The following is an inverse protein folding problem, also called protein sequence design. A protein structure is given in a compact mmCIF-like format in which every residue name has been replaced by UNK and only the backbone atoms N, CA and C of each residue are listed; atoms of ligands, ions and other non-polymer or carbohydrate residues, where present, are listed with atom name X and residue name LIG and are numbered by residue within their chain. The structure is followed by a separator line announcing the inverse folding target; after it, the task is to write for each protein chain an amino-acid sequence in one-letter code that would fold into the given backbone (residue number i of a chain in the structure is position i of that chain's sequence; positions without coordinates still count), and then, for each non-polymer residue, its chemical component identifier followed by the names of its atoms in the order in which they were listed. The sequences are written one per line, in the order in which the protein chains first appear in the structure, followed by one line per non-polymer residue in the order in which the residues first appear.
data_IF_477141929418
#
_entry.id   IF_477141929418
#
_cell.length_a   1.000
_cell.length_b   1.000
_cell.length_c   1.000
_cell.angle_alpha   90.00
_cell.angle_beta   90.00
_cell.angle_gamma   90.00
#
_symmetry.space_group_name_H-M   'P 1'
#
loop_
_entity.id
_entity.type
_entity.pdbx_description
1 polymer ?
#
# COMPACT_ATOMS: atom_id res chain seq x y z
N UNK A 1 13.70 13.09 46.01
CA UNK A 1 12.86 12.73 44.98
C UNK A 1 12.86 13.12 43.64
N UNK A 2 13.37 14.30 43.36
CA UNK A 2 13.94 15.18 41.90
C UNK A 2 14.54 13.43 41.21
N UNK A 3 15.60 13.00 41.68
CA UNK A 3 16.54 11.62 41.13
C UNK A 3 15.71 10.79 41.24
N UNK A 4 14.58 10.21 41.95
CA UNK A 4 13.76 8.99 41.69
C UNK A 4 12.64 9.25 40.42
N UNK A 5 11.98 10.60 40.34
CA UNK A 5 11.22 10.93 39.25
C UNK A 5 12.49 10.58 37.96
N UNK A 6 13.31 11.64 37.80
CA UNK A 6 14.10 11.34 36.79
C UNK A 6 15.08 10.02 36.31
N UNK A 7 15.25 9.12 36.95
CA UNK A 7 15.68 7.68 37.28
C UNK A 7 14.19 6.87 36.36
N UNK A 8 13.05 6.68 36.99
CA UNK A 8 12.03 6.66 36.21
C UNK A 8 11.79 6.94 34.96
N UNK A 9 11.70 8.56 35.29
CA UNK A 9 11.81 8.62 33.56
C UNK A 9 12.61 8.35 32.50
N UNK A 10 14.10 7.67 32.97
CA UNK A 10 15.07 7.57 32.12
C UNK A 10 14.56 6.02 31.70
N UNK A 11 14.48 5.05 32.93
CA UNK A 11 14.40 3.81 33.41
C UNK A 11 12.96 3.35 31.96
N UNK A 12 12.05 4.45 32.19
CA UNK A 12 10.59 4.37 30.80
C UNK A 12 10.99 4.06 29.82
N UNK A 13 11.64 5.19 29.06
CA UNK A 13 12.38 5.45 27.86
C UNK A 13 13.43 4.63 27.42
N UNK A 14 14.31 4.41 28.42
CA UNK A 14 15.03 3.32 28.14
C UNK A 14 14.62 1.89 28.03
N UNK A 15 13.28 1.27 28.45
CA UNK A 15 12.60 0.14 28.12
C UNK A 15 11.67 0.11 26.59
N UNK A 16 11.06 1.40 26.44
CA UNK A 16 10.43 1.66 25.45
C UNK A 16 11.48 1.75 24.44
N UNK A 17 12.47 2.10 24.16
CA UNK A 17 13.48 2.28 22.97
C UNK A 17 13.77 0.59 22.61
N UNK A 18 14.02 0.13 23.89
CA UNK A 18 14.88 -1.59 23.66
C UNK A 18 13.51 -1.95 23.30
N UNK A 19 12.28 -1.93 23.40
CA UNK A 19 11.04 -2.81 22.86
C UNK A 19 11.25 -2.42 21.80
N UNK A 20 11.16 -1.15 21.25
CA UNK A 20 10.75 -0.98 19.74
C UNK A 20 12.06 -1.26 19.22
N UNK A 21 13.48 -1.61 19.36
CA UNK A 21 13.96 -2.09 18.87
C UNK A 21 14.57 -3.46 18.56
N UNK A 22 13.68 -4.05 19.60
CA UNK A 22 13.55 -5.67 19.56
C UNK A 22 12.16 -6.05 18.36
N UNK A 23 11.42 -5.38 18.46
CA UNK A 23 10.00 -4.96 17.38
C UNK A 23 10.74 -5.01 15.78
N UNK A 24 11.37 -3.77 15.88
CA UNK A 24 11.94 -3.57 14.45
C UNK A 24 12.78 -4.75 13.96
N UNK A 25 13.85 -5.37 14.67
CA UNK A 25 14.49 -6.75 14.40
C UNK A 25 14.03 -7.59 14.51
N UNK A 26 12.75 -8.18 14.91
CA UNK A 26 11.91 -9.29 14.49
C UNK A 26 11.33 -9.04 13.95
N UNK A 27 10.61 -7.99 13.26
CA UNK A 27 10.53 -7.41 11.75
C UNK A 27 11.34 -7.72 10.26
N UNK A 28 12.52 -7.25 10.73
CA UNK A 28 13.63 -7.34 9.91
C UNK A 28 14.26 -8.87 9.80
N UNK A 29 14.01 -9.96 10.88
CA UNK A 29 14.35 -10.92 10.73
C UNK A 29 12.96 -11.76 9.73
N UNK A 30 11.91 -11.48 9.97
CA UNK A 30 10.83 -11.93 9.40
C UNK A 30 10.89 -11.73 7.88
N UNK A 31 11.15 -10.26 7.76
CA UNK A 31 11.47 -10.11 6.17
C UNK A 31 12.72 -10.87 5.41
N UNK A 32 13.73 -10.87 6.45
CA UNK A 32 14.71 -11.10 5.49
C UNK A 32 14.65 -12.82 5.20
N UNK A 33 14.22 -13.45 6.14
CA UNK A 33 13.78 -15.38 5.77
C UNK A 33 12.84 -15.19 4.85
N UNK A 34 11.73 -14.13 4.45
CA UNK A 34 10.41 -14.11 3.62
C UNK A 34 11.27 -13.75 2.48
N UNK A 35 12.56 -13.04 2.44
CA UNK A 35 13.00 -13.05 1.35
C UNK A 35 14.20 -14.42 0.99
N UNK A 36 14.43 -15.09 1.99
CA UNK A 36 15.11 -16.04 1.48
C UNK A 36 14.63 -17.23 0.82
N UNK A 37 13.65 -17.56 1.66
CA UNK A 37 12.18 -18.35 0.75
C UNK A 37 11.85 -18.14 -0.71
N UNK A 38 11.54 -16.95 -0.25
CA UNK A 38 10.91 -16.20 -1.67
C UNK A 38 12.22 -16.50 -2.88
N UNK A 39 13.17 -16.95 -2.24
CA UNK A 39 14.27 -17.13 -3.66
C UNK A 39 14.46 -18.65 -3.88
N UNK A 40 14.04 -19.62 -3.14
CA UNK A 40 14.19 -20.70 -3.04
C UNK A 40 12.63 -21.57 -3.31
N UNK A 41 13.35 -22.05 -4.77
CA UNK A 41 12.44 -22.99 -5.69
C UNK A 41 12.72 -24.31 -4.73
N UNK A 42 11.08 -24.93 -5.29
CA UNK A 42 9.94 -24.53 -5.98
C UNK A 42 9.22 -23.84 -5.01
N UNK A 43 8.23 -23.05 -6.19
CA UNK A 43 7.66 -21.74 -5.36
C UNK A 43 6.25 -22.90 -5.40
N UNK A 44 4.96 -22.58 -4.48
CA UNK A 44 3.42 -22.57 -4.67
C UNK A 44 2.98 -21.97 -5.39
N UNK A 45 2.86 -21.99 -6.47
CA UNK A 45 2.12 -20.69 -7.84
C UNK A 45 0.66 -21.12 -7.53
N UNK A 46 0.37 -22.16 -7.39
CA UNK A 46 -1.45 -22.27 -7.35
C UNK A 46 -1.52 -22.01 -6.30
N UNK A 47 -1.35 -21.94 -5.02
CA UNK A 47 -1.31 -21.19 -3.24
C UNK A 47 -1.32 -19.49 -4.08
N UNK A 48 0.04 -18.83 -4.81
CA UNK A 48 0.16 -17.84 -5.10
C UNK A 48 -1.18 -16.87 -5.98
N UNK A 49 -1.62 -18.26 -6.89
CA UNK A 49 -2.63 -17.49 -7.67
C UNK A 49 -4.20 -17.55 -7.14
N UNK A 50 -4.49 -18.41 -5.79
CA UNK A 50 -5.88 -18.15 -4.81
C UNK A 50 -5.23 -17.06 -4.18
N UNK A 51 -4.51 -16.36 -3.55
CA UNK A 51 -3.56 -15.60 -3.04
C UNK A 51 -4.00 -14.18 -4.05
N UNK A 52 -3.96 -13.99 -5.05
CA UNK A 52 -3.71 -13.25 -6.30
C UNK A 52 -5.41 -12.62 -6.90
N UNK A 53 -6.43 -13.89 -6.57
CA UNK A 53 -7.72 -13.70 -6.37
C UNK A 53 -8.57 -12.79 -5.32
N UNK A 54 -7.33 -13.22 -4.18
CA UNK A 54 -8.09 -12.90 -2.94
C UNK A 54 -7.73 -11.12 -2.55
N UNK A 55 -5.80 -10.79 -2.98
CA UNK A 55 -5.91 -9.88 -3.35
C UNK A 55 -6.37 -8.74 -3.99
N UNK A 56 -6.45 -9.14 -5.19
CA UNK A 56 -6.74 -8.30 -6.49
C UNK A 56 -8.42 -8.43 -6.80
N UNK A 57 -8.74 -9.53 -7.35
CA UNK A 57 -10.06 -9.57 -7.59
C UNK A 57 -11.05 -9.37 -6.62
N UNK A 58 -11.27 -9.41 -5.50
CA UNK A 58 -11.86 -9.31 -4.49
C UNK A 58 -11.57 -7.58 -4.06
N UNK A 59 -10.53 -6.76 -3.73
CA UNK A 59 -10.29 -5.47 -3.65
C UNK A 59 -11.21 -4.51 -4.95
N UNK A 60 -10.63 -5.37 -5.77
CA UNK A 60 -11.27 -4.89 -7.35
C UNK A 60 -12.86 -3.08 -6.88
N UNK A 61 -13.76 -4.22 -6.57
CA UNK A 61 -14.71 -3.53 -6.14
C UNK A 61 -14.48 -1.80 -5.28
N UNK A 62 -13.97 -1.43 -4.39
CA UNK A 62 -13.15 -0.68 -3.32
C UNK A 62 -12.63 0.11 -4.10
N UNK A 63 -11.25 -0.42 -4.60
CA UNK A 63 -10.35 0.19 -5.17
C UNK A 63 -11.10 1.45 -6.66
N UNK A 64 -11.61 0.60 -7.47
CA UNK A 64 -12.51 1.11 -8.22
C UNK A 64 -13.42 2.49 -8.05
N UNK A 65 -14.52 2.18 -6.92
CA UNK A 65 -14.83 3.42 -6.34
C UNK A 65 -13.95 4.33 -5.56
N UNK A 66 -13.44 3.85 -5.06
CA UNK A 66 -12.10 4.90 -4.66
C UNK A 66 -11.52 5.85 -5.45
N UNK A 67 -11.31 5.08 -6.20
CA UNK A 67 -10.51 6.28 -7.57
C UNK A 67 -11.16 6.72 -8.31
N UNK A 68 -12.59 6.29 -8.69
CA UNK A 68 -13.36 7.18 -9.41
C UNK A 68 -14.11 8.35 -8.78
N UNK A 69 -14.12 8.30 -7.68
CA UNK A 69 -15.09 9.05 -6.26
C UNK A 69 -13.56 10.26 -6.00
N UNK A 70 -12.51 9.94 -5.95
CA UNK A 70 -11.32 10.57 -5.81
C UNK A 70 -10.60 11.59 -7.03
N UNK A 71 -11.07 10.92 -8.37
CA UNK A 71 -11.11 11.29 -9.55
C UNK A 71 -11.72 12.47 -9.83
N UNK A 72 -12.76 12.45 -9.41
CA UNK A 72 -14.57 13.21 -9.80
C UNK A 72 -13.86 14.92 -8.76
N UNK A 73 -13.74 14.80 -7.32
CA UNK A 73 -13.37 15.48 -6.64
C UNK A 73 -12.54 16.59 -6.85
N UNK A 74 -11.05 15.75 -7.31
CA UNK A 74 -9.82 16.50 -8.22
C UNK A 74 -10.25 17.33 -9.26
N UNK A 75 -10.98 16.46 -10.11
CA UNK A 75 -11.32 17.51 -10.80
C UNK A 75 -12.42 18.40 -10.54
N UNK A 76 -13.25 18.39 -9.77
CA UNK A 76 -14.03 19.89 -9.30
C UNK A 76 -13.24 20.88 -8.67
N UNK A 77 -12.68 20.18 -7.65
CA UNK A 77 -11.57 21.33 -6.92
C UNK A 77 -10.69 22.21 -7.91
N UNK A 78 -9.83 21.47 -8.98
CA UNK A 78 -8.75 21.99 -9.78
C UNK A 78 -9.74 23.08 -10.67
N UNK A 79 -10.77 22.25 -11.47
CA UNK A 79 -11.58 23.61 -11.90
C UNK A 79 -12.12 24.68 -11.05
N UNK A 80 -12.45 24.57 -10.02
CA UNK A 80 -12.54 25.90 -9.06
C UNK A 80 -11.97 26.67 -9.39
N UNK A 81 -10.36 26.36 -8.73
CA UNK A 81 -9.30 26.78 -8.58
C UNK A 81 -8.21 27.63 -9.89
N UNK A 82 -8.66 26.75 -10.95
CA UNK A 82 -8.16 27.48 -12.54
C UNK A 82 -8.77 28.19 -13.14
N UNK A 83 -9.87 28.05 -12.83
CA UNK A 83 -11.27 29.07 -13.46
C UNK A 83 -10.96 30.68 -13.03
N UNK A 84 -10.10 30.96 -11.72
CA UNK A 84 -9.55 32.13 -10.90
C UNK A 84 -8.60 32.48 -11.79
N UNK A 85 -7.96 31.68 -12.46
CA UNK A 85 -6.83 32.47 -13.60
C UNK A 85 -7.02 32.30 -15.06
N UNK A 86 -8.33 31.59 -15.36
CA UNK A 86 -8.53 31.22 -16.73
C UNK A 86 -7.72 30.36 -17.17
N UNK A 87 -7.36 29.41 -16.59
CA UNK A 87 -6.30 28.31 -16.68
C UNK A 87 -7.52 26.80 -16.37
N UNK A 88 -9.06 26.92 -16.92
CA UNK A 88 -9.70 25.51 -16.82
C UNK A 88 -9.40 24.47 -17.53
N UNK A 89 -8.19 24.31 -18.67
CA UNK A 89 -7.67 23.65 -19.52
C UNK A 89 -6.59 22.61 -18.76
N UNK A 90 -5.89 22.59 -17.99
CA UNK A 90 -5.35 22.10 -17.03
C UNK A 90 -6.01 21.10 -16.06
N UNK A 91 -7.12 21.18 -15.87
CA UNK A 91 -7.45 20.53 -14.57
C UNK A 91 -7.38 19.15 -15.30
N UNK A 92 -7.26 18.44 -16.76
CA UNK A 92 -7.06 17.31 -17.18
C UNK A 92 -5.86 16.96 -16.49
N UNK A 93 -4.56 17.59 -16.79
CA UNK A 93 -3.44 17.48 -16.19
C UNK A 93 -2.93 16.88 -14.87
N UNK A 94 -3.18 17.93 -14.34
CA UNK A 94 -3.86 18.14 -13.23
C UNK A 94 -4.22 16.38 -12.83
N UNK A 95 -5.44 16.05 -12.54
CA UNK A 95 -6.26 14.64 -12.51
C UNK A 95 -5.05 13.72 -13.07
N UNK A 96 -4.42 13.59 -14.30
CA UNK A 96 -3.69 12.75 -14.75
C UNK A 96 -2.32 12.53 -14.23
N UNK A 97 -1.51 13.75 -13.44
CA UNK A 97 -0.55 13.40 -13.13
C UNK A 97 -0.38 13.14 -11.55
N UNK A 98 -1.47 13.74 -10.48
CA UNK A 98 -1.63 13.69 -8.98
C UNK A 98 -2.27 12.00 -9.18
N UNK A 99 -3.12 11.54 -9.87
CA UNK A 99 -3.61 10.16 -10.02
C UNK A 99 -2.43 9.50 -10.09
N UNK A 100 -1.24 9.41 -11.30
CA UNK A 100 -0.31 8.32 -11.68
C UNK A 100 0.78 8.17 -11.09
N UNK A 101 1.24 9.70 -10.36
CA UNK A 101 2.14 9.83 -9.79
C UNK A 101 2.48 9.42 -7.98
N UNK A 102 0.99 9.79 -7.17
CA UNK A 102 0.78 9.97 -6.17
C UNK A 102 -0.28 9.18 -5.57
N UNK A 103 -2.00 9.61 -5.99
CA UNK A 103 -2.84 9.15 -5.46
C UNK A 103 -3.06 8.01 -5.72
N UNK A 104 -2.96 7.42 -7.03
CA UNK A 104 -3.18 6.42 -7.27
C UNK A 104 -2.93 4.88 -6.65
N UNK A 105 -1.58 4.85 -6.93
CA UNK A 105 -0.85 4.46 -5.58
C UNK A 105 -1.02 4.17 -4.29
N UNK A 106 -0.87 4.96 -3.80
CA UNK A 106 -1.15 5.34 -2.09
C UNK A 106 -2.70 4.96 -2.21
N UNK A 107 -3.60 5.53 -2.62
CA UNK A 107 -5.13 5.25 -2.17
C UNK A 107 -5.42 3.72 -2.27
N UNK A 108 -5.23 3.09 -3.50
CA UNK A 108 -4.44 1.89 -3.78
C UNK A 108 -4.42 0.99 -2.72
N UNK A 109 -3.18 1.10 -2.14
CA UNK A 109 -2.18 0.95 -0.69
C UNK A 109 -2.90 0.74 0.06
N UNK A 110 -3.71 2.18 0.61
CA UNK A 110 -4.15 1.85 1.92
C UNK A 110 -5.79 1.43 1.85
N UNK A 111 -6.57 1.56 0.79
CA UNK A 111 -7.84 0.26 0.67
C UNK A 111 -7.44 -0.71 0.57
N UNK A 112 -5.94 -1.62 -0.25
CA UNK A 112 -5.60 -3.08 -0.07
C UNK A 112 -5.44 -3.00 1.51
N UNK A 113 -4.77 -2.52 2.01
CA UNK A 113 -3.95 -2.41 3.45
C UNK A 113 -5.53 -2.65 4.03
N UNK A 114 -6.39 -2.19 4.24
CA UNK A 114 -7.75 -2.14 5.14
C UNK A 114 -8.52 -3.42 4.37
N UNK A 115 -8.52 -3.60 3.32
CA UNK A 115 -9.35 -4.96 3.19
C UNK A 115 -8.37 -6.31 3.25
N UNK A 116 -7.78 -6.12 1.67
CA UNK A 116 -6.93 -7.70 1.96
C UNK A 116 -5.67 -7.74 2.81
N UNK A 117 -4.78 -6.86 3.49
CA UNK A 117 -3.99 -6.99 4.78
C UNK A 117 -4.89 -7.38 6.09
N UNK A 118 -5.69 -7.12 6.05
CA UNK A 118 -6.68 -7.11 7.44
C UNK A 118 -7.26 -9.03 7.16
N UNK A 119 -7.39 -8.80 6.18
CA UNK A 119 -7.84 -10.57 5.98
C UNK A 119 -6.46 -11.12 5.95
N UNK A 120 -5.35 -11.31 5.27
CA UNK A 120 -4.18 -11.86 5.68
C UNK A 120 -3.69 -11.97 6.90
N UNK A 121 -4.05 -10.72 7.41
CA UNK A 121 -3.67 -10.99 9.33
C UNK A 121 -5.19 -11.69 9.79
N UNK A 122 -5.83 -11.83 9.95
CA UNK A 122 -6.98 -12.58 10.53
C UNK A 122 -6.95 -13.87 9.97
N UNK A 123 -6.59 -14.14 8.71
CA UNK A 123 -6.63 -15.35 8.18
C UNK A 123 -5.27 -16.51 9.20
N UNK A 124 -4.04 -15.89 8.99
CA UNK A 124 -3.19 -16.60 9.71
C UNK A 124 -3.33 -16.46 10.98
N UNK A 125 -3.89 -15.18 12.07
CA UNK A 125 -4.30 -15.00 13.07
C UNK A 125 -5.02 -16.02 13.57
N UNK A 126 -6.08 -16.37 12.93
CA UNK A 126 -6.70 -17.73 12.78
C UNK A 126 -5.93 -18.80 12.93
N UNK A 127 -5.29 -19.37 11.91
CA UNK A 127 -4.19 -20.11 11.86
C UNK A 127 -3.21 -20.74 13.22
N UNK A 128 -2.65 -19.40 13.44
CA UNK A 128 -1.85 -19.20 14.68
C UNK A 128 -2.45 -19.73 16.25
N UNK A 129 -3.85 -19.33 16.46
CA UNK A 129 -4.67 -19.52 17.54
C UNK A 129 -5.14 -21.33 17.69
N UNK A 130 -5.43 -21.46 16.68
CA UNK A 130 -5.48 -22.80 16.12
C UNK A 130 -4.59 -24.16 16.29
N UNK A 131 -3.81 -23.48 16.34
CA UNK A 131 -1.83 -24.35 16.73
C UNK A 131 -2.04 -25.07 14.93
N UNK A 132 -2.15 -24.45 13.78
CA UNK A 132 -2.42 -24.97 12.62
C UNK A 132 -0.94 -24.54 12.08
N UNK A 133 -0.01 -23.11 12.24
CA UNK A 133 1.13 -22.86 12.48
C UNK A 133 2.23 -23.85 13.06
N UNK A 134 2.13 -24.57 14.39
CA UNK A 134 2.65 -25.22 15.07
C UNK A 134 2.80 -26.80 14.41
N UNK A 135 1.46 -26.92 14.21
CA UNK A 135 1.54 -28.22 13.24
C UNK A 135 2.06 -28.61 12.23
N UNK A 136 2.22 -27.02 11.33
CA UNK A 136 3.30 -27.46 10.20
C UNK A 136 4.91 -27.37 10.78
N UNK A 137 5.34 -26.61 11.53
CA UNK A 137 6.73 -27.20 12.33
C UNK A 137 7.10 -29.05 12.88
N UNK A 138 5.66 -29.75 13.50
CA UNK A 138 5.88 -31.05 13.79
C UNK A 138 5.99 -31.68 12.55
N UNK A 139 5.38 -31.15 11.15
CA UNK A 139 5.44 -31.96 9.95
C UNK A 139 6.69 -31.31 9.18
N UNK A 140 7.42 -30.82 9.85
CA UNK A 140 8.78 -30.39 8.95
C UNK A 140 8.96 -29.30 7.83
N UNK A 141 8.05 -29.14 7.39
CA UNK A 141 7.06 -27.88 6.57
C UNK A 141 7.75 -26.26 6.96
N UNK A 142 8.35 -25.82 6.56
CA UNK A 142 8.58 -24.31 7.18
C UNK A 142 7.08 -23.58 6.75
N UNK A 143 6.82 -22.61 7.76
CA UNK A 143 5.18 -22.30 7.82
C UNK A 143 5.62 -20.77 6.76
N UNK A 144 6.35 -20.29 6.81
CA UNK A 144 6.24 -18.59 6.13
C UNK A 144 7.06 -19.57 4.80
N UNK A 145 7.32 -20.23 4.25
CA UNK A 145 7.37 -20.55 3.00
C UNK A 145 5.93 -20.99 2.45
N UNK A 146 5.48 -22.10 3.40
CA UNK A 146 3.88 -22.11 2.94
C UNK A 146 3.09 -21.24 2.97
N UNK A 147 2.70 -20.57 3.44
CA UNK A 147 1.86 -19.27 4.14
C UNK A 147 2.27 -18.11 3.49
N UNK A 148 3.10 -17.70 4.04
CA UNK A 148 3.54 -16.03 4.08
C UNK A 148 4.09 -15.67 2.30
N UNK A 149 4.80 -16.98 1.93
CA UNK A 149 5.80 -16.07 0.54
C UNK A 149 4.71 -16.18 -0.51
N UNK A 150 3.36 -17.18 -0.57
CA UNK A 150 2.84 -16.73 -1.64
C UNK A 150 1.61 -15.75 -1.29
N UNK A 151 1.18 -14.99 -0.24
CA UNK A 151 0.78 -13.66 -0.14
C UNK A 151 1.38 -13.02 -0.46
N UNK A 152 2.97 -12.24 -0.44
CA UNK A 152 4.06 -11.69 -0.32
C UNK A 152 3.57 -11.40 -1.95
N UNK A 153 3.98 -12.38 -2.90
CA UNK A 153 4.30 -12.78 -4.27
C UNK A 153 2.44 -11.82 -4.88
N UNK A 154 1.88 -12.39 -4.07
CA UNK A 154 0.06 -12.24 -4.81
C UNK A 154 0.14 -10.69 -4.50
N UNK A 155 0.27 -10.17 -2.85
CA UNK A 155 0.37 -8.66 -3.00
C UNK A 155 1.48 -7.75 -3.72
N UNK A 156 2.58 -8.00 -4.14
CA UNK A 156 3.76 -7.03 -4.53
C UNK A 156 2.72 -7.23 -6.27
N UNK A 157 2.59 -8.33 -6.55
CA UNK A 157 2.07 -8.22 -7.93
C UNK A 157 0.82 -7.58 -8.84
N UNK A 158 0.00 -8.10 -7.40
CA UNK A 158 -1.39 -7.48 -7.99
C UNK A 158 -2.11 -6.01 -7.25
N UNK A 159 -1.03 -5.84 -6.81
CA UNK A 159 -1.08 -3.89 -6.06
C UNK A 159 -0.79 -3.07 -7.24
N UNK A 160 0.43 -3.28 -8.19
CA UNK A 160 0.54 -2.72 -9.29
C UNK A 160 -0.30 -3.09 -10.49
N UNK A 161 -1.61 -3.77 -10.71
CA UNK A 161 -2.88 -4.04 -11.42
C UNK A 161 -3.65 -3.04 -10.81
N UNK A 162 -4.30 -3.48 -9.42
CA UNK A 162 -5.16 -2.25 -9.13
C UNK A 162 -4.66 -1.05 -9.44
N UNK A 163 -3.69 -0.73 -8.95
CA UNK A 163 -3.19 0.85 -9.40
C UNK A 163 -3.07 1.44 -10.98
N UNK A 164 -3.12 0.60 -11.96
CA UNK A 164 -3.03 1.06 -13.10
C UNK A 164 -4.47 0.99 -13.29
N UNK A 165 -5.46 0.25 -12.89
CA UNK A 165 -6.89 0.17 -12.93
C UNK A 165 -7.74 1.68 -12.46
N UNK A 166 -7.36 1.65 -10.47
CA UNK A 166 -7.01 3.22 -10.12
C UNK A 166 -6.13 4.52 -11.17
N UNK A 167 -5.76 4.41 -11.48
CA UNK A 167 -5.23 5.48 -12.24
C UNK A 167 -6.52 5.72 -13.56
N UNK A 168 -6.29 4.66 -14.31
CA UNK A 168 -7.40 4.25 -15.30
C UNK A 168 -8.71 5.13 -14.99
N UNK A 169 -9.14 4.17 -14.23
CA UNK A 169 -10.63 5.24 -13.87
C UNK A 169 -10.84 6.69 -13.01
N UNK A 170 -9.99 6.82 -12.06
CA UNK A 170 -9.73 8.04 -11.89
C UNK A 170 -9.39 9.21 -12.42
N UNK A 171 -8.81 8.83 -13.80
CA UNK A 171 -8.75 9.91 -15.00
C UNK A 171 -10.13 9.86 -15.87
N UNK A 172 -10.67 8.59 -15.66
CA UNK A 172 -12.20 8.44 -16.75
C UNK A 172 -13.28 9.64 -15.56
N UNK A 173 -13.10 9.83 -14.24
CA UNK A 173 -14.20 9.99 -13.49
C UNK A 173 -13.63 11.57 -13.13
N UNK A 174 -12.68 12.07 -13.63
CA UNK A 174 -12.15 13.49 -14.03
C UNK A 174 -12.71 13.91 -14.88
N UNK A 175 -12.62 13.23 -15.93
CA UNK A 175 -13.43 13.48 -17.57
C UNK A 175 -14.47 13.69 -17.05
N UNK A 176 -15.31 12.90 -16.29
CA UNK A 176 -17.08 13.14 -16.85
C UNK A 176 -17.40 13.89 -15.72
N UNK A 177 -16.80 14.74 -14.59
CA UNK A 177 -17.12 15.87 -14.12
C UNK A 177 -16.46 16.99 -14.57
N UNK A 178 -14.98 16.75 -15.08
CA UNK A 178 -14.72 18.69 -16.23
C UNK A 178 -15.74 18.00 -17.59
N UNK A 179 -16.18 17.10 -18.39
CA UNK A 179 -16.72 17.37 -19.17
C UNK A 179 -18.32 17.64 -19.38
N UNK A 180 -18.51 16.94 -18.37
CA UNK A 180 -20.47 16.20 -18.46
C UNK A 180 -20.63 17.75 -17.71
N UNK A 181 -20.27 17.88 -16.69
CA UNK A 181 -20.90 19.05 -15.53
C UNK A 181 -20.35 20.13 -15.65
N UNK A 182 -18.64 20.40 -16.15
CA UNK A 182 -18.57 21.46 -16.07
C UNK A 182 -18.28 22.51 -17.70
N UNK A 183 -19.02 21.20 -18.16
CA UNK A 183 -18.63 21.77 -19.78
C UNK A 183 -17.09 21.87 -20.70
N UNK A 184 -16.38 21.64 -20.12
CA UNK A 184 -15.08 21.76 -20.43
C UNK A 184 -14.54 20.99 -22.41
N UNK A 185 -13.68 21.61 -22.96
CA UNK A 185 -13.79 20.78 -24.13
C UNK A 185 -13.20 19.00 -23.88
N UNK A 186 -13.74 18.55 -24.50
CA UNK A 186 -13.62 16.73 -24.29
C UNK A 186 -11.89 16.66 -24.81
N UNK A 187 -11.82 16.89 -26.29
CA UNK A 187 -10.58 16.69 -26.85
C UNK A 187 -9.60 17.51 -26.05
N UNK A 188 -9.73 18.73 -25.56
CA UNK A 188 -8.74 19.46 -25.34
C UNK A 188 -8.24 19.07 -23.62
N UNK A 189 -9.47 18.09 -22.46
CA UNK A 189 -8.77 18.02 -21.86
C UNK A 189 -8.01 16.09 -21.92
N UNK A 190 -8.43 15.61 -23.12
CA UNK A 190 -7.83 14.22 -22.91
C UNK A 190 -6.53 14.27 -24.04
N UNK A 191 -6.42 15.42 -24.62
CA UNK A 191 -4.85 15.99 -24.93
C UNK A 191 -4.08 16.37 -24.27
N UNK A 192 -4.66 17.19 -23.35
CA UNK A 192 -3.72 17.78 -22.09
C UNK A 192 -3.54 16.96 -21.02
N UNK A 193 -4.20 15.74 -21.02
CA UNK A 193 -3.55 14.77 -20.03
C UNK A 193 -2.59 13.91 -20.42
N UNK A 194 -2.66 13.62 -21.80
CA UNK A 194 -1.88 12.55 -22.44
C UNK A 194 -0.41 13.52 -22.37
N UNK A 195 -0.40 14.76 -23.20
CA UNK A 195 1.28 16.04 -23.29
C UNK A 195 1.73 15.70 -22.16
N UNK A 196 1.28 15.98 -20.88
CA UNK A 196 2.42 16.22 -20.21
C UNK A 196 2.22 14.76 -18.62
N UNK A 197 1.72 13.64 -19.12
CA UNK A 197 1.72 12.41 -18.52
C UNK A 197 3.11 12.03 -19.13
N UNK A 198 4.07 11.43 -18.65
CA UNK A 198 5.26 11.19 -19.39
C UNK A 198 6.02 10.07 -18.41
N UNK A 199 6.02 8.54 -19.70
CA UNK A 199 6.09 7.26 -19.29
C UNK A 199 6.58 6.69 -17.80
N UNK A 200 7.87 7.80 -17.65
CA UNK A 200 7.61 7.99 -16.63
C UNK A 200 7.57 7.84 -15.15
N UNK A 201 6.12 9.29 -15.12
CA UNK A 201 5.52 9.30 -14.24
C UNK A 201 4.79 7.54 -13.50
N UNK A 202 4.19 7.31 -14.91
CA UNK A 202 3.29 5.96 -14.67
C UNK A 202 4.25 4.98 -13.92
N UNK A 203 5.82 5.04 -14.46
CA UNK A 203 6.36 4.02 -14.28
C UNK A 203 7.07 4.02 -12.54
N UNK A 204 7.12 5.43 -11.97
CA UNK A 204 7.27 5.61 -10.84
C UNK A 204 6.35 5.64 -10.06
N UNK A 205 5.17 6.04 -10.64
CA UNK A 205 3.68 4.86 -9.41
C UNK A 205 3.27 3.71 -9.44
N UNK A 206 4.08 2.74 -10.37
CA UNK A 206 3.88 1.08 -10.61
C UNK A 206 4.98 0.69 -9.40
N UNK A 207 5.96 1.27 -9.51
CA UNK A 207 7.12 0.93 -8.57
C UNK A 207 7.14 0.85 -7.44
N UNK A 208 6.33 2.29 -6.78
CA UNK A 208 5.99 2.48 -5.82
C UNK A 208 5.01 1.56 -5.15
N UNK A 209 4.23 1.53 -5.97
CA UNK A 209 2.68 0.57 -5.95
C UNK A 209 3.08 -1.00 -5.74
N UNK A 210 4.51 -1.93 -6.26
CA UNK A 210 5.33 -3.14 -5.73
C UNK A 210 5.79 -2.86 -4.32
N UNK A 211 6.89 -1.88 -4.22
CA UNK A 211 6.58 -2.11 -2.70
C UNK A 211 5.60 -1.99 -1.67
N UNK A 212 4.66 -1.04 -1.92
CA UNK A 212 3.47 -1.04 -0.73
C UNK A 212 2.86 -2.37 -1.22
N UNK A 213 2.71 -3.10 -2.17
CA UNK A 213 1.93 -4.66 -1.91
C UNK A 213 3.04 -5.40 -1.38
N UNK A 214 4.49 -5.13 -1.09
CA UNK A 214 5.09 -6.15 -0.29
C UNK A 214 4.91 -5.71 1.10
N UNK A 215 4.98 -4.62 1.58
CA UNK A 215 4.60 -3.88 3.15
C UNK A 215 3.36 -4.28 3.07
N UNK A 216 2.10 -4.07 2.16
CA UNK A 216 0.87 -4.92 3.02
C UNK A 216 1.06 -6.15 3.45
N UNK A 217 1.82 -6.89 2.83
CA UNK A 217 1.92 -8.71 2.92
C UNK A 217 2.27 -8.43 3.58
N UNK A 218 3.69 -8.29 3.80
CA UNK A 218 4.28 -8.85 4.75
C UNK A 218 4.48 -8.20 6.39
N UNK A 219 3.39 -7.01 6.59
CA UNK A 219 2.78 -6.57 7.72
C UNK A 219 1.79 -7.26 7.89
N UNK A 220 0.78 -7.51 7.18
CA UNK A 220 -0.63 -8.37 7.46
C UNK A 220 -0.07 -10.04 7.98
N UNK A 221 0.98 -10.25 7.43
CA UNK A 221 1.69 -12.12 7.44
C UNK A 221 2.19 -11.86 8.74
N UNK A 222 3.21 -10.71 9.29
CA UNK A 222 3.81 -10.75 10.68
C UNK A 222 2.89 -10.43 11.72
N UNK A 223 1.73 -9.34 11.45
CA UNK A 223 0.68 -9.23 12.55
C UNK A 223 0.32 -10.74 12.89
N UNK A 224 -0.73 -11.06 12.19
CA UNK A 224 -1.23 -12.60 11.80
C UNK A 224 -0.32 -13.78 12.31
N UNK A 225 1.03 -13.71 11.99
CA UNK A 225 2.03 -15.07 12.55
C UNK A 225 2.19 -14.85 13.75
N UNK A 226 2.42 -13.91 14.30
CA UNK A 226 2.53 -13.60 15.79
C UNK A 226 1.48 -13.45 16.82
N UNK A 227 0.43 -14.03 16.09
CA UNK A 227 -1.13 -13.13 16.83
C UNK A 227 -1.15 -14.34 18.29
N UNK A 228 -1.65 -13.96 19.41
CA UNK A 228 -2.00 -14.05 20.64
C UNK A 228 -3.18 -13.78 21.01
N UNK A 229 -3.82 -14.67 22.25
CA UNK A 229 -4.87 -13.86 22.71
C UNK A 229 -6.60 -14.78 21.94
N UNK A 230 -6.65 -15.85 21.43
CA UNK A 230 -7.82 -16.40 20.73
C UNK A 230 -7.93 -15.31 19.79
N UNK A 231 -9.34 -15.09 19.94
CA UNK A 231 -10.32 -14.14 18.88
C UNK A 231 -10.17 -12.96 18.85
N UNK A 232 -9.60 -12.81 20.03
CA UNK A 232 -10.00 -11.42 20.41
C UNK A 232 -8.66 -10.74 20.42
N UNK A 233 -7.39 -11.66 20.22
CA UNK A 233 -6.47 -11.38 19.71
C UNK A 233 -6.03 -11.04 18.19
N UNK A 234 -6.99 -12.07 16.98
CA UNK A 234 -6.96 -11.79 15.94
C UNK A 234 -7.88 -10.45 15.24
N UNK A 235 -8.97 -10.25 16.29
CA UNK A 235 -9.07 -8.53 15.96
C UNK A 235 -8.25 -7.39 16.48
N UNK A 236 -7.23 -7.22 17.44
CA UNK A 236 -5.73 -6.64 17.68
C UNK A 236 -5.11 -6.78 17.00
N UNK A 237 -4.83 -7.77 16.48
CA UNK A 237 -3.52 -7.73 15.60
C UNK A 237 -4.10 -7.39 13.72
N UNK A 238 -5.31 -7.60 13.60
CA UNK A 238 -6.29 -6.86 12.44
C UNK A 238 -5.90 -5.45 12.31
N UNK A 239 -6.51 -4.86 13.69
CA UNK A 239 -5.99 -3.42 14.06
C UNK A 239 -5.20 -2.85 13.30
N UNK A 240 -3.77 -3.90 14.54
CA UNK A 240 -2.46 -3.21 14.74
C UNK A 240 -1.64 -2.95 13.27
N UNK A 241 -2.13 -4.20 12.29
CA UNK A 241 -1.68 -4.14 11.11
C UNK A 241 -2.14 -3.58 10.07
N UNK A 242 -3.77 -2.84 10.16
CA UNK A 242 -3.94 -1.81 9.18
C UNK A 242 -2.96 -0.26 9.94
N UNK A 243 -3.37 -0.34 10.70
CA UNK A 243 -1.96 0.84 11.30
C UNK A 243 -0.94 1.20 10.60
N UNK A 244 -0.23 0.04 11.53
CA UNK A 244 1.13 -0.15 10.97
C UNK A 244 1.32 -0.28 9.39
N UNK A 245 0.87 -0.93 8.52
CA UNK A 245 0.46 -0.84 7.24
C UNK A 245 0.33 0.56 6.30
N UNK A 246 -0.53 1.36 7.09
CA UNK A 246 -0.79 3.04 6.92
C UNK A 246 0.63 4.08 7.29
N UNK A 247 1.50 3.87 8.39
CA UNK A 247 2.42 4.15 9.08
C UNK A 247 3.71 3.94 7.57
N UNK A 248 3.68 2.67 7.30
CA UNK A 248 4.54 1.99 7.05
C UNK A 248 4.71 2.79 4.83
N UNK A 249 3.08 2.49 4.68
CA UNK A 249 2.95 3.17 3.33
C UNK A 249 3.34 4.54 3.47
N UNK A 250 3.26 5.03 4.36
CA UNK A 250 3.20 6.63 4.10
C UNK A 250 4.86 6.91 4.16
N UNK A 251 5.36 6.76 5.24
CA UNK A 251 6.95 6.87 5.58
C UNK A 251 7.64 6.21 3.76
N UNK A 252 7.01 4.88 3.25
CA UNK A 252 7.85 4.08 2.05
C UNK A 252 7.59 5.30 0.85
N UNK A 253 6.23 5.68 0.92
CA UNK A 253 5.86 6.91 -0.22
C UNK A 253 6.89 7.86 0.04
N UNK A 254 6.96 8.87 0.91
CA UNK A 254 7.76 9.84 0.98
C UNK A 254 9.09 9.30 0.65
N UNK A 255 10.06 8.21 1.23
CA UNK A 255 11.33 8.25 0.55
C UNK A 255 11.53 8.01 -0.62
N UNK A 256 10.03 7.22 -1.30
CA UNK A 256 10.32 6.85 -3.00
C UNK A 256 10.22 7.95 -3.76
N UNK A 257 8.64 8.87 -2.92
CA UNK A 257 9.10 10.53 -4.12
C UNK A 257 10.29 10.92 -3.80
N UNK A 258 10.81 10.89 -2.84
CA UNK A 258 12.27 11.44 -2.67
C UNK A 258 13.61 11.48 -3.31
N UNK A 259 13.60 9.93 -3.60
CA UNK A 259 14.34 9.21 -4.51
C UNK A 259 14.00 9.33 -6.19
N UNK A 260 12.79 8.93 -6.37
CA UNK A 260 12.97 9.02 -7.71
C UNK A 260 12.51 10.37 -8.77
N UNK A 261 12.31 10.98 -7.77
CA UNK A 261 11.83 12.70 -7.99
C UNK A 261 13.17 13.76 -7.77
N UNK A 262 14.31 12.77 -7.14
CA UNK A 262 15.56 13.89 -6.91
C UNK A 262 16.45 13.20 -8.15
N UNK A 263 16.27 12.03 -8.65
CA UNK A 263 17.47 11.62 -9.28
C UNK A 263 17.08 11.47 -10.84
N UNK A 264 16.02 11.24 -11.39
CA UNK A 264 15.13 11.38 -12.36
C UNK A 264 15.15 12.65 -12.95
N UNK A 265 16.43 13.10 -14.25
CA UNK A 265 16.37 14.53 -14.43
C UNK A 265 15.77 15.69 -15.04
N UNK A 266 15.57 16.60 -14.61
CA UNK A 266 14.53 17.44 -15.26
C UNK A 266 14.70 18.74 -13.83
N UNK A 267 16.13 19.09 -13.94
CA UNK A 267 16.08 20.60 -13.69
C UNK A 267 15.49 21.42 -12.28
N UNK A 268 15.83 20.67 -11.09
CA UNK A 268 16.06 21.64 -9.65
C UNK A 268 16.85 21.12 -9.04
N UNK A 269 17.87 21.60 -9.39
CA UNK A 269 19.21 21.97 -8.45
C UNK A 269 18.19 22.84 -7.43
N UNK A 270 17.93 23.09 -5.88
CA UNK A 270 18.30 24.18 -5.04
C UNK A 270 18.53 25.54 -5.70
#
# INVERSE_FOLDING_TARGET
MLKKIAVGTLEFVGRYTIDMVKAIGLMGEFVGDTMKWLSRKPLRMGAAVDQMVEVGANSFPVVFFTAMFTGMVLALQSHTGFKRFGAESMVGTVVGLSMTRELGPVLTALVVTGRAGSAMTAQLGTMRVTEQIDALYTLAANPIKYLVVPRVIAGTLMLPVLTVMADFVGILGGFVVAVMLLGANPVLYMEKTFEFMEYNDMFSGLLKSMVFGFIISVVGCYQGFYTEGGAEGVGTATTKSVVMGFMLIFLANYILTALLFSNGGGGAKF
#
